data_IF_768766259718
#
_entry.id   IF_768766259718
#
_cell.length_a   1.000
_cell.length_b   1.000
_cell.length_c   1.000
_cell.angle_alpha   90.00
_cell.angle_beta   90.00
_cell.angle_gamma   90.00
#
_symmetry.space_group_name_H-M   'P 1'
#
loop_
_entity.id
_entity.type
_entity.pdbx_description
1 polymer ?
#
# COMPACT_ATOMS: atom_id res chain seq x y z
N UNK A 1 0.84 14.19 2.43
CA UNK A 1 -0.26 13.44 2.51
C UNK A 1 -0.65 13.16 4.59
N UNK A 2 -1.97 13.77 5.15
CA UNK A 2 -1.73 13.49 6.68
C UNK A 2 -2.05 12.09 6.78
N UNK A 3 -1.04 11.44 7.74
CA UNK A 3 -1.28 10.01 8.50
C UNK A 3 -2.15 9.87 9.34
N UNK A 4 -2.85 8.95 9.56
CA UNK A 4 -3.73 8.11 10.69
C UNK A 4 -3.41 6.73 11.59
N UNK A 5 -3.68 7.54 12.86
CA UNK A 5 -2.74 6.55 13.88
C UNK A 5 -3.64 5.31 13.81
N UNK A 6 -2.77 4.21 13.95
CA UNK A 6 -3.84 2.40 13.77
C UNK A 6 -3.92 2.19 15.53
N UNK A 7 -4.97 2.60 15.97
CA UNK A 7 -5.41 2.40 17.09
C UNK A 7 -4.52 3.21 18.21
N UNK A 8 -4.29 1.96 19.36
CA UNK A 8 -3.25 2.02 20.42
C UNK A 8 -1.82 1.56 20.51
N UNK A 9 -1.73 1.01 18.80
CA UNK A 9 -0.55 0.26 18.86
C UNK A 9 0.82 1.44 18.88
N UNK A 10 0.32 2.74 18.44
CA UNK A 10 1.84 3.95 18.48
C UNK A 10 1.92 3.95 16.98
N UNK A 11 1.68 3.46 15.92
CA UNK A 11 1.67 3.40 14.55
C UNK A 11 0.84 4.07 13.68
N UNK A 12 1.42 4.85 12.54
CA UNK A 12 0.57 5.71 11.54
C UNK A 12 1.10 4.98 10.44
N UNK A 13 -0.15 5.27 9.53
CA UNK A 13 0.01 4.59 8.01
C UNK A 13 -0.80 6.06 7.02
N UNK A 14 -0.09 5.95 5.87
CA UNK A 14 -1.20 6.47 4.66
C UNK A 14 -2.94 6.42 5.26
N UNK A 15 -3.52 7.41 4.74
CA UNK A 15 -5.02 6.78 4.83
C UNK A 15 -5.49 5.81 3.75
N UNK A 16 -4.44 5.47 3.05
CA UNK A 16 -4.82 4.85 1.92
C UNK A 16 -4.60 3.44 2.76
N UNK A 17 -4.60 2.19 1.98
CA UNK A 17 -3.89 0.75 1.87
C UNK A 17 -4.02 0.36 1.00
N UNK A 18 -3.26 -0.65 0.43
CA UNK A 18 -3.00 -1.25 -0.59
C UNK A 18 -3.63 -2.55 -0.52
N UNK A 19 -4.80 -3.51 -1.12
CA UNK A 19 -4.89 -4.39 -1.45
C UNK A 19 -4.28 -5.37 -2.02
N UNK A 20 -3.52 -6.67 -1.50
CA UNK A 20 -3.23 -7.58 -2.67
C UNK A 20 -3.57 -8.68 -3.61
N UNK A 21 -4.89 -8.94 -2.93
CA UNK A 21 -5.79 -10.01 -3.04
C UNK A 21 -5.44 -10.80 -4.95
N UNK A 22 -5.01 -9.39 -5.61
CA UNK A 22 -4.91 -10.37 -7.07
C UNK A 22 -3.60 -9.93 -7.57
N UNK A 23 -2.56 -10.09 -7.08
CA UNK A 23 -1.46 -10.26 -7.52
C UNK A 23 -0.88 -11.68 -7.66
N UNK A 24 -0.10 -12.02 -8.64
CA UNK A 24 -0.07 -13.58 -8.92
C UNK A 24 -0.78 -14.10 -8.89
N UNK A 25 -1.94 -13.72 -9.36
CA UNK A 25 -3.33 -14.46 -9.98
C UNK A 25 -4.21 -13.49 -11.68
N UNK A 26 -4.68 -11.97 -11.26
CA UNK A 26 -4.87 -11.27 -12.17
C UNK A 26 -3.67 -10.65 -12.59
N UNK A 27 -3.02 -9.56 -11.33
CA UNK A 27 -2.09 -8.85 -12.09
C UNK A 27 -0.59 -9.87 -12.00
N UNK A 28 -0.12 -9.86 -12.77
CA UNK A 28 1.24 -10.69 -12.84
C UNK A 28 2.00 -10.22 -12.25
N UNK A 29 3.59 -10.78 -12.15
CA UNK A 29 4.46 -9.91 -11.29
C UNK A 29 5.38 -8.89 -11.14
N UNK A 30 5.38 -8.50 -13.09
CA UNK A 30 5.97 -6.97 -13.64
C UNK A 30 4.96 -5.95 -13.16
N UNK A 31 3.83 -6.77 -13.09
CA UNK A 31 2.43 -5.30 -13.14
C UNK A 31 2.39 -5.54 -11.66
N UNK A 32 2.29 -6.26 -11.08
CA UNK A 32 2.37 -6.09 -9.62
C UNK A 32 3.03 -5.12 -8.75
N UNK A 33 4.71 -5.54 -9.07
CA UNK A 33 5.73 -4.38 -8.83
C UNK A 33 5.62 -2.97 -9.00
N UNK A 34 4.70 -2.99 -10.47
CA UNK A 34 4.79 -1.63 -10.76
C UNK A 34 3.55 -0.60 -9.89
N UNK A 35 2.45 -1.70 -9.51
CA UNK A 35 1.68 -0.79 -8.56
C UNK A 35 2.30 -0.43 -7.25
N UNK A 36 2.46 -1.29 -6.65
CA UNK A 36 3.86 -1.46 -5.04
C UNK A 36 4.48 -0.37 -5.67
N UNK A 37 5.29 -0.11 -6.19
CA UNK A 37 6.35 1.09 -6.56
C UNK A 37 5.41 2.32 -6.73
N UNK A 38 4.78 2.61 -7.40
CA UNK A 38 3.40 3.90 -7.52
C UNK A 38 3.42 3.96 -6.29
N UNK A 39 2.34 3.12 -5.76
CA UNK A 39 1.96 3.22 -3.82
C UNK A 39 2.95 3.73 -2.86
N UNK A 40 3.95 3.09 -3.14
CA UNK A 40 5.05 3.54 -2.12
C UNK A 40 5.65 5.21 -2.48
N UNK A 41 5.63 5.42 -3.81
CA UNK A 41 6.57 6.65 -4.69
C UNK A 41 5.00 8.00 -4.21
N UNK A 42 3.72 7.63 -3.83
CA UNK A 42 2.83 8.48 -3.32
C UNK A 42 2.88 8.88 -2.16
N UNK A 43 3.51 8.08 -1.27
CA UNK A 43 4.12 7.75 0.18
C UNK A 43 2.92 7.00 1.03
N UNK A 44 2.37 6.08 0.62
CA UNK A 44 1.80 5.35 1.23
C UNK A 44 3.04 4.03 1.40
N UNK A 45 2.16 3.53 2.84
CA UNK A 45 2.88 2.56 3.29
C UNK A 45 2.25 1.69 3.92
N UNK A 46 1.04 1.21 4.02
CA UNK A 46 0.07 0.11 4.27
C UNK A 46 -0.86 -0.80 3.04
#
# INVERSE_FOLDING_TARGET
>A
MKRRKLGNSGLEAAPLALGGNVFGWTADEPTTFKILDAFVAAGCNL
#
